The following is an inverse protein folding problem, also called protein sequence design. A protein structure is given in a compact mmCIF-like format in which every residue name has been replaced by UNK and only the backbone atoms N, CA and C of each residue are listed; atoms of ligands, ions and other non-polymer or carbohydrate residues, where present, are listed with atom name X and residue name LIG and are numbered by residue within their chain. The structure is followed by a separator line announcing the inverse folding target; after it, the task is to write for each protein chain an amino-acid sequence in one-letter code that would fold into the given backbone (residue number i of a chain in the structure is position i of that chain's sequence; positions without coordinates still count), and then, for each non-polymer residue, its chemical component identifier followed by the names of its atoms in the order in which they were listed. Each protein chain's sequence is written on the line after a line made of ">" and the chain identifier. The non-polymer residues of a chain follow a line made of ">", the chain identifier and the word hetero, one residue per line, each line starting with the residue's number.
data_IF_025246429403
#
_entry.id   IF_025246429403
#
_cell.length_a   1.000
_cell.length_b   1.000
_cell.length_c   1.000
_cell.angle_alpha   90.00
_cell.angle_beta   90.00
_cell.angle_gamma   90.00
#
_symmetry.space_group_name_H-M   'P 1'
#
loop_
_entity.id
_entity.type
_entity.pdbx_description
1 polymer ?
#
# COMPACT_ATOMS: atom_id res chain seq x y z
N UNK A 1 15.20 50.50 39.78
CA UNK A 1 14.38 49.47 39.33
C UNK A 1 15.47 48.69 38.18
N UNK A 2 15.87 47.45 39.01
CA UNK A 2 17.14 46.75 37.62
C UNK A 2 16.62 46.11 36.36
N UNK A 3 17.43 46.48 35.72
CA UNK A 3 17.28 45.29 34.13
C UNK A 3 17.07 44.00 34.35
N UNK A 4 15.95 43.69 33.65
CA UNK A 4 16.22 41.76 33.98
C UNK A 4 16.87 41.31 33.31
N UNK A 5 17.35 40.30 33.24
CA UNK A 5 18.68 39.24 32.47
C UNK A 5 17.79 38.99 31.55
N UNK A 6 18.32 39.24 30.40
CA UNK A 6 17.84 38.49 29.30
C UNK A 6 18.45 36.79 29.49
N UNK A 7 17.72 35.76 28.69
CA UNK A 7 17.88 34.73 29.30
C UNK A 7 19.16 34.16 27.77
N UNK A 8 20.11 33.31 28.13
CA UNK A 8 21.47 32.93 27.36
C UNK A 8 20.81 32.57 25.90
N UNK A 9 21.20 32.91 24.71
CA UNK A 9 21.08 32.57 23.36
C UNK A 9 21.44 31.20 23.31
N UNK A 10 20.79 30.36 22.79
CA UNK A 10 20.93 29.23 22.65
C UNK A 10 21.91 28.23 21.53
N UNK A 11 22.12 27.34 21.94
CA UNK A 11 23.80 27.02 21.00
C UNK A 11 23.16 27.08 19.18
N UNK A 12 23.68 27.98 18.23
CA UNK A 12 23.68 27.51 16.71
C UNK A 12 23.76 26.27 16.23
N UNK A 13 23.31 25.73 16.26
CA UNK A 13 23.31 24.04 15.63
C UNK A 13 23.73 24.40 14.30
N UNK A 14 24.93 24.76 13.21
CA UNK A 14 25.60 24.71 12.23
C UNK A 14 25.00 23.16 11.53
N UNK A 15 24.17 23.42 10.59
CA UNK A 15 23.89 22.20 9.96
C UNK A 15 24.88 22.20 8.91
N UNK A 16 25.86 20.92 8.50
CA UNK A 16 26.56 21.03 7.85
C UNK A 16 26.05 21.45 6.10
N UNK A 17 26.55 22.58 5.41
CA UNK A 17 25.82 22.89 4.09
C UNK A 17 26.44 21.81 3.26
N UNK A 18 25.29 21.05 2.53
CA UNK A 18 25.31 20.26 1.78
C UNK A 18 25.96 20.40 0.25
N UNK A 19 27.11 19.65 -0.06
CA UNK A 19 28.17 20.03 -1.30
C UNK A 19 27.74 19.37 -2.15
N UNK A 20 27.86 19.76 -3.50
CA UNK A 20 27.03 18.64 -4.48
C UNK A 20 28.19 18.25 -4.89
N UNK A 21 30.16 18.55 -4.87
CA UNK A 21 30.83 18.80 -5.34
C UNK A 21 31.56 17.05 -4.65
N UNK A 22 31.09 16.79 -3.38
CA UNK A 22 31.08 15.61 -2.95
C UNK A 22 30.51 14.84 -3.36
N UNK A 23 29.81 14.52 -4.18
CA UNK A 23 28.46 13.58 -4.64
C UNK A 23 29.78 12.52 -5.22
N UNK A 24 29.58 11.64 -5.31
CA UNK A 24 30.30 10.11 -6.27
C UNK A 24 30.10 10.56 -7.90
N UNK A 25 31.05 11.13 -8.46
CA UNK A 25 30.63 11.14 -9.90
C UNK A 25 30.84 9.53 -10.67
N UNK A 26 31.33 8.91 -10.32
CA UNK A 26 31.16 7.67 -10.55
C UNK A 26 30.18 6.90 -11.36
N UNK A 27 30.09 7.22 -12.88
CA UNK A 27 29.10 6.38 -13.85
C UNK A 27 28.82 7.21 -14.82
N UNK A 28 29.02 6.67 -16.01
CA UNK A 28 28.32 6.68 -17.86
C UNK A 28 26.75 6.58 -17.45
N UNK A 29 26.16 7.73 -16.81
CA UNK A 29 24.87 7.25 -16.65
C UNK A 29 23.82 7.33 -17.68
N UNK A 30 24.38 5.90 -18.33
CA UNK A 30 23.27 5.68 -19.94
C UNK A 30 22.19 5.85 -19.65
N UNK A 31 21.78 7.38 -20.01
CA UNK A 31 19.88 8.04 -19.77
C UNK A 31 19.26 7.25 -20.87
N UNK A 32 19.04 6.67 -21.24
CA UNK A 32 18.28 6.07 -22.08
C UNK A 32 16.36 6.17 -22.17
N UNK A 33 16.23 6.93 -22.49
CA UNK A 33 14.66 7.34 -22.41
C UNK A 33 13.91 6.00 -23.29
N UNK A 34 13.27 5.39 -22.01
CA UNK A 34 12.32 4.26 -22.31
C UNK A 34 11.44 4.88 -23.61
N UNK A 35 10.81 4.90 -24.55
CA UNK A 35 9.32 5.35 -25.21
C UNK A 35 8.88 4.30 -24.87
N UNK A 36 7.61 4.49 -24.27
CA UNK A 36 6.43 3.31 -24.11
C UNK A 36 5.94 3.17 -25.19
N UNK A 37 5.07 1.87 -25.14
CA UNK A 37 4.48 1.76 -26.87
C UNK A 37 3.36 1.82 -26.39
N UNK A 38 3.21 3.49 -26.81
CA UNK A 38 1.38 3.22 -26.72
C UNK A 38 0.34 3.39 -27.42
N UNK A 39 -0.47 2.62 -27.28
CA UNK A 39 -1.66 2.96 -28.63
C UNK A 39 -1.98 4.44 -29.03
N UNK A 40 -2.79 4.42 -30.38
CA UNK A 40 -3.54 5.95 -30.77
C UNK A 40 -4.62 5.89 -29.92
N UNK A 41 -5.03 7.20 -28.83
CA UNK A 41 -6.22 7.11 -28.23
C UNK A 41 -7.06 7.85 -28.73
N UNK A 42 -8.48 7.50 -28.82
CA UNK A 42 -9.54 8.74 -29.24
C UNK A 42 -10.04 9.50 -28.50
N UNK A 43 -10.40 10.45 -28.54
CA UNK A 43 -10.93 11.55 -28.28
C UNK A 43 -11.99 11.53 -27.41
N UNK A 44 -11.99 11.95 -25.74
CA UNK A 44 -12.36 11.47 -24.71
C UNK A 44 -11.94 10.01 -24.02
N UNK A 45 -10.69 9.46 -24.46
CA UNK A 45 -10.22 8.53 -23.79
C UNK A 45 -9.19 8.46 -23.02
N UNK A 46 -8.34 8.00 -21.86
CA UNK A 46 -7.34 8.26 -21.23
C UNK A 46 -6.47 6.95 -21.84
N UNK A 47 -5.28 7.16 -22.36
CA UNK A 47 -4.61 6.16 -22.45
C UNK A 47 -3.49 6.03 -21.53
N UNK A 48 -3.54 4.95 -20.42
CA UNK A 48 -2.46 4.95 -19.89
C UNK A 48 -1.23 3.65 -20.50
N UNK A 49 0.02 4.16 -20.46
CA UNK A 49 1.14 3.28 -21.22
C UNK A 49 2.49 2.96 -19.93
N UNK A 50 2.44 1.81 -20.35
CA UNK A 50 2.97 1.08 -19.66
C UNK A 50 4.71 0.45 -20.57
N UNK A 51 5.85 -0.02 -19.65
CA UNK A 51 6.77 -0.43 -20.42
C UNK A 51 6.38 -1.76 -21.13
N UNK A 52 6.08 -2.40 -20.42
CA UNK A 52 5.59 -3.50 -20.86
C UNK A 52 4.18 -3.86 -20.91
N UNK A 53 3.43 -3.58 -21.96
CA UNK A 53 1.75 -3.23 -21.99
C UNK A 53 1.30 -4.72 -21.40
N UNK A 54 1.72 -5.72 -21.77
CA UNK A 54 0.72 -7.38 -22.02
C UNK A 54 0.94 -7.96 -20.69
N UNK A 55 2.21 -7.07 -19.62
CA UNK A 55 2.71 -7.57 -18.02
C UNK A 55 1.83 -6.84 -16.96
N UNK A 56 1.79 -5.40 -17.50
CA UNK A 56 1.31 -4.26 -16.74
C UNK A 56 0.29 -4.32 -16.68
N UNK A 57 -0.84 -4.78 -17.55
CA UNK A 57 -1.64 -4.91 -18.29
C UNK A 57 -2.71 -5.11 -17.17
N UNK A 58 -3.69 -4.46 -16.40
CA UNK A 58 -4.84 -4.95 -15.29
C UNK A 58 -5.66 -6.00 -16.12
N UNK A 59 -5.85 -7.11 -15.71
CA UNK A 59 -6.70 -8.25 -16.50
C UNK A 59 -8.27 -7.16 -16.07
N UNK A 60 -9.02 -8.10 -17.18
CA UNK A 60 -10.39 -7.65 -16.22
C UNK A 60 -10.79 -8.28 -15.52
N UNK A 61 -11.46 -7.11 -14.25
CA UNK A 61 -12.36 -8.07 -13.31
C UNK A 61 -12.94 -9.30 -13.64
N UNK A 62 -12.76 -10.42 -12.86
CA UNK A 62 -13.60 -11.55 -12.80
C UNK A 62 -15.12 -10.99 -12.79
N UNK A 63 -15.95 -11.59 -13.62
CA UNK A 63 -17.69 -11.15 -13.41
C UNK A 63 -17.91 -11.56 -11.79
N UNK A 64 -17.44 -12.15 -11.65
CA UNK A 64 -17.81 -12.52 -10.17
C UNK A 64 -16.80 -12.44 -9.32
N UNK A 65 -16.71 -12.17 -7.56
CA UNK A 65 -16.32 -11.92 -7.09
C UNK A 65 -15.86 -13.20 -6.15
N UNK A 66 -14.32 -13.95 -6.65
CA UNK A 66 -13.94 -14.78 -6.23
C UNK A 66 -13.03 -14.56 -5.01
N UNK A 67 -13.63 -14.74 -3.93
CA UNK A 67 -12.81 -14.50 -2.39
C UNK A 67 -11.80 -15.34 -2.63
N UNK A 68 -10.38 -14.93 -2.77
CA UNK A 68 -9.25 -15.46 -2.79
C UNK A 68 -9.18 -16.39 -1.49
N UNK A 69 -9.01 -17.66 -1.97
CA UNK A 69 -8.71 -18.99 -1.19
C UNK A 69 -8.27 -18.32 0.29
N UNK A 70 -9.56 -17.93 1.37
CA UNK A 70 -9.42 -17.74 2.04
C UNK A 70 -8.98 -18.76 3.21
N UNK A 71 -8.66 -19.00 4.56
CA UNK A 71 -8.61 -19.89 5.32
C UNK A 71 -9.90 -20.10 6.03
N UNK A 72 -9.64 -21.34 6.22
CA UNK A 72 -11.03 -22.07 5.92
C UNK A 72 -12.18 -21.91 7.02
N UNK A 73 -13.25 -21.91 6.12
CA UNK A 73 -14.48 -21.32 6.69
C UNK A 73 -15.73 -22.31 6.80
N UNK A 74 -15.88 -23.06 8.13
CA UNK A 74 -17.33 -24.02 8.19
C UNK A 74 -18.81 -23.25 8.79
N UNK A 75 -19.24 -23.91 8.27
CA UNK A 75 -20.80 -22.65 8.83
C UNK A 75 -21.98 -23.83 8.90
N UNK A 76 -22.61 -23.84 9.92
CA UNK A 76 -23.77 -25.05 9.94
C UNK A 76 -25.10 -23.94 10.14
N UNK A 77 -25.91 -24.53 9.48
CA UNK A 77 -27.47 -23.83 9.59
C UNK A 77 -28.15 -24.67 11.21
N UNK A 78 -28.33 -23.44 12.14
CA UNK A 78 -29.12 -24.14 13.29
C UNK A 78 -30.82 -23.88 12.62
N UNK A 79 -31.05 -23.13 12.79
CA UNK A 79 -32.59 -22.77 11.88
C UNK A 79 -32.62 -22.04 10.57
N UNK A 80 -33.71 -21.73 9.79
CA UNK A 80 -34.17 -21.17 8.92
C UNK A 80 -33.82 -19.58 8.98
N UNK A 81 -33.68 -19.65 10.24
CA UNK A 81 -33.53 -17.58 10.55
C UNK A 81 -31.75 -17.88 11.44
N UNK A 82 -31.15 -18.89 11.44
CA UNK A 82 -29.83 -18.55 12.60
C UNK A 82 -28.79 -19.69 11.66
N UNK A 83 -27.68 -19.13 11.69
CA UNK A 83 -26.46 -20.06 11.20
C UNK A 83 -25.18 -19.65 12.61
N UNK A 84 -24.47 -20.71 13.04
CA UNK A 84 -23.34 -20.27 13.48
C UNK A 84 -21.91 -20.41 12.63
N UNK A 85 -21.02 -20.14 12.91
CA UNK A 85 -19.56 -20.44 11.64
C UNK A 85 -18.84 -20.09 12.69
N UNK A 86 -17.24 -21.25 12.19
CA UNK A 86 -16.27 -21.05 12.65
C UNK A 86 -15.30 -20.65 11.10
N UNK A 87 -14.77 -19.43 11.55
CA UNK A 87 -13.15 -18.59 10.70
C UNK A 87 -12.29 -18.64 11.06
N UNK A 88 -11.04 -19.33 10.36
CA UNK A 88 -9.40 -18.47 10.44
C UNK A 88 -9.54 -17.10 9.59
N UNK A 89 -8.64 -16.69 10.35
CA UNK A 89 -8.26 -15.07 10.46
C UNK A 89 -6.91 -14.74 9.99
N UNK A 90 -6.40 -13.98 9.33
CA UNK A 90 -5.14 -13.86 9.30
C UNK A 90 -5.02 -12.23 8.81
N UNK A 91 -4.61 -11.51 9.90
CA UNK A 91 -4.39 -10.46 9.97
C UNK A 91 -2.78 -9.49 9.81
N UNK A 92 -2.35 -8.59 9.09
CA UNK A 92 -1.65 -8.31 9.44
C UNK A 92 -1.45 -6.89 10.78
N UNK A 93 -0.58 -7.13 11.85
CA UNK A 93 -0.72 -6.02 12.42
C UNK A 93 0.93 -5.28 12.45
N UNK A 94 0.77 -4.02 12.84
CA UNK A 94 2.01 -2.75 12.76
C UNK A 94 3.35 -3.62 12.72
N UNK A 95 4.41 -3.32 12.24
CA UNK A 95 6.01 -3.58 12.52
C UNK A 95 6.15 -5.19 11.81
N UNK A 96 5.17 -5.63 10.97
CA UNK A 96 5.53 -6.85 10.01
C UNK A 96 4.97 -8.18 10.75
N UNK A 97 4.03 -7.95 11.84
CA UNK A 97 3.75 -9.40 12.73
C UNK A 97 2.62 -9.61 12.19
N UNK A 98 2.22 -11.10 12.08
CA UNK A 98 0.75 -11.73 11.95
C UNK A 98 0.56 -11.87 12.56
N UNK A 99 -1.08 -12.18 12.91
CA UNK A 99 -2.20 -12.44 13.83
C UNK A 99 -2.61 -13.34 13.32
N UNK A 100 -2.88 -14.71 13.73
CA UNK A 100 -3.81 -15.74 13.26
C UNK A 100 -4.36 -16.22 14.25
N UNK A 101 -5.93 -15.67 13.56
CA UNK A 101 -7.38 -16.04 14.53
C UNK A 101 -7.86 -17.21 14.62
N UNK A 102 -9.08 -17.77 15.21
CA UNK A 102 -10.20 -18.54 15.04
C UNK A 102 -10.85 -18.00 15.51
N UNK A 103 -12.27 -17.37 14.75
CA UNK A 103 -13.59 -16.78 15.38
C UNK A 103 -14.40 -17.63 15.11
N UNK A 104 -15.71 -17.52 16.20
CA UNK A 104 -17.03 -17.91 16.09
C UNK A 104 -18.21 -16.69 16.16
N UNK A 105 -18.53 -16.98 14.64
CA UNK A 105 -19.57 -16.17 14.56
C UNK A 105 -21.39 -16.82 14.53
N UNK A 106 -22.08 -15.90 15.48
CA UNK A 106 -23.67 -16.25 14.89
C UNK A 106 -24.24 -15.60 14.48
N UNK A 107 -24.98 -15.69 12.91
CA UNK A 107 -25.58 -14.80 12.41
C UNK A 107 -27.44 -15.25 12.57
N UNK A 108 -28.16 -14.02 12.79
CA UNK A 108 -29.87 -13.95 12.48
C UNK A 108 -29.84 -13.26 11.82
N UNK A 109 -31.29 -13.97 11.11
CA UNK A 109 -31.87 -13.49 10.14
C UNK A 109 -33.52 -12.91 10.03
N UNK A 110 -33.25 -11.12 9.95
CA UNK A 110 -34.92 -10.67 10.57
C UNK A 110 -35.30 -10.93 8.97
#
# INVERSE_FOLDING_TARGET
>A
MPIADLPPEPPAIAAPLFDLAQMPQDGTVDLHAVKPRCPVGRPGEIVVCATNPEKERLRPLPDTYETPDGLPRAQMGLSENSSLGVELDSATLGGGQVSNRAMVRYKLKF
#
